data_IF_289482528307
#
_entry.id   IF_289482528307
#
_cell.length_a   1.000
_cell.length_b   1.000
_cell.length_c   1.000
_cell.angle_alpha   90.00
_cell.angle_beta   90.00
_cell.angle_gamma   90.00
#
_symmetry.space_group_name_H-M   'P 1'
#
loop_
_entity.id
_entity.type
_entity.pdbx_description
1 polymer ?
#
# COMPACT_ATOMS: atom_id res chain seq x y z
N UNK A 1 -67.72 75.70 -58.36
CA UNK A 1 -67.15 77.04 -58.39
C UNK A 1 -66.02 77.80 -58.22
N UNK A 2 -65.02 77.32 -58.98
CA UNK A 2 -63.35 77.93 -58.52
C UNK A 2 -62.81 76.88 -56.93
N UNK A 3 -61.77 75.83 -57.50
CA UNK A 3 -60.45 76.06 -58.02
C UNK A 3 -59.61 77.03 -57.49
N UNK A 4 -58.49 76.88 -56.54
CA UNK A 4 -57.03 77.15 -56.99
C UNK A 4 -56.64 76.30 -55.88
N UNK A 5 -54.80 75.97 -56.80
CA UNK A 5 -54.46 74.92 -56.13
C UNK A 5 -53.02 75.59 -55.08
N UNK A 6 -52.66 74.87 -54.55
CA UNK A 6 -51.50 74.71 -53.84
C UNK A 6 -50.99 73.91 -53.63
N UNK A 7 -49.77 73.41 -54.61
CA UNK A 7 -48.86 72.41 -54.26
C UNK A 7 -47.65 72.29 -53.52
N UNK A 8 -47.60 71.54 -52.39
CA UNK A 8 -46.41 71.13 -51.33
C UNK A 8 -46.19 69.43 -51.94
N UNK A 9 -44.77 69.61 -52.52
CA UNK A 9 -44.25 68.66 -52.94
C UNK A 9 -43.57 68.12 -51.58
N UNK A 10 -44.02 66.62 -50.98
CA UNK A 10 -43.58 65.79 -49.98
C UNK A 10 -43.30 64.62 -50.19
N UNK A 11 -42.40 64.28 -51.15
CA UNK A 11 -41.39 63.09 -51.45
C UNK A 11 -41.38 62.01 -50.00
N UNK A 12 -42.23 60.89 -49.68
CA UNK A 12 -41.78 59.88 -48.62
C UNK A 12 -40.29 59.65 -48.84
N UNK A 13 -39.81 59.80 -47.92
CA UNK A 13 -38.51 58.75 -47.85
C UNK A 13 -38.34 57.69 -48.30
N UNK A 14 -37.56 57.07 -48.82
CA UNK A 14 -37.45 55.72 -49.21
C UNK A 14 -37.21 54.64 -48.38
N UNK A 15 -38.19 53.73 -48.42
CA UNK A 15 -38.11 52.63 -47.71
C UNK A 15 -36.86 51.69 -47.62
N UNK A 16 -35.49 51.42 -46.50
CA UNK A 16 -34.91 51.09 -46.53
C UNK A 16 -34.76 49.81 -46.51
N UNK A 17 -35.31 48.54 -47.66
CA UNK A 17 -35.30 47.14 -47.46
C UNK A 17 -33.86 46.79 -46.52
N UNK A 18 -34.07 46.83 -45.15
CA UNK A 18 -33.62 45.53 -44.16
C UNK A 18 -33.73 44.21 -44.67
N UNK A 19 -32.93 44.20 -45.96
CA UNK A 19 -32.26 42.79 -46.08
C UNK A 19 -30.98 42.68 -46.04
N UNK A 20 -30.41 43.11 -44.85
CA UNK A 20 -28.77 42.52 -44.36
C UNK A 20 -29.29 40.86 -43.52
N UNK A 21 -28.64 39.85 -43.75
CA UNK A 21 -29.24 38.79 -43.43
C UNK A 21 -28.47 39.08 -41.74
N UNK A 22 -28.83 38.63 -40.58
CA UNK A 22 -28.63 38.49 -39.26
C UNK A 22 -27.38 37.99 -39.37
N UNK A 23 -26.40 39.13 -38.42
CA UNK A 23 -25.05 39.05 -38.78
C UNK A 23 -25.16 37.62 -37.47
N UNK A 24 -24.14 36.83 -37.70
CA UNK A 24 -24.18 35.80 -36.70
C UNK A 24 -23.51 36.57 -35.39
N UNK A 25 -24.22 36.61 -34.58
CA UNK A 25 -23.61 36.84 -32.92
C UNK A 25 -23.28 36.06 -32.59
N UNK A 26 -22.80 34.60 -32.96
CA UNK A 26 -21.80 33.63 -32.52
C UNK A 26 -20.72 34.56 -31.34
N UNK A 27 -20.50 35.09 -30.44
CA UNK A 27 -19.62 35.61 -29.65
C UNK A 27 -18.78 34.62 -29.18
N UNK A 28 -18.03 34.12 -30.08
CA UNK A 28 -17.07 33.06 -29.89
C UNK A 28 -15.78 34.36 -30.90
N UNK A 29 -15.58 35.42 -29.71
CA UNK A 29 -14.18 35.59 -30.17
C UNK A 29 -12.96 34.28 -30.45
N UNK A 30 -12.30 34.76 -31.64
CA UNK A 30 -11.54 33.34 -32.40
C UNK A 30 -10.49 32.85 -30.85
N UNK A 31 -10.28 31.37 -30.55
CA UNK A 31 -9.47 31.25 -29.41
C UNK A 31 -7.92 32.33 -29.59
N UNK A 32 -8.22 33.28 -28.63
CA UNK A 32 -6.28 34.02 -28.30
C UNK A 32 -5.42 33.13 -28.16
N UNK A 33 -3.86 33.54 -28.38
CA UNK A 33 -2.49 32.12 -28.64
C UNK A 33 -2.54 32.14 -27.30
N UNK A 34 -2.98 32.98 -26.05
CA UNK A 34 -3.15 32.50 -24.90
C UNK A 34 -4.17 31.31 -24.40
N UNK A 35 -4.87 30.87 -25.03
CA UNK A 35 -5.67 29.71 -24.55
C UNK A 35 -5.01 28.45 -25.21
N UNK A 36 -3.84 28.21 -25.71
CA UNK A 36 -3.28 27.39 -26.22
C UNK A 36 -2.43 26.70 -24.89
N UNK A 37 -1.95 27.07 -23.51
CA UNK A 37 -0.82 27.26 -22.66
C UNK A 37 -1.96 27.17 -21.37
N UNK A 38 -1.40 25.86 -20.81
CA UNK A 38 -1.87 25.33 -19.52
C UNK A 38 -2.29 26.35 -18.10
N UNK A 39 -1.91 27.39 -18.21
CA UNK A 39 -1.92 28.20 -17.21
C UNK A 39 -3.27 29.15 -17.70
N UNK A 40 -4.09 29.41 -18.45
CA UNK A 40 -5.22 29.47 -19.20
C UNK A 40 -6.04 28.83 -19.23
N UNK A 41 -7.32 29.81 -18.00
CA UNK A 41 -8.49 28.74 -18.02
C UNK A 41 -9.37 28.11 -19.87
N UNK A 42 -8.68 28.93 -20.25
CA UNK A 42 -9.26 28.50 -21.68
C UNK A 42 -8.88 27.40 -22.30
N UNK A 43 -7.77 26.97 -22.10
CA UNK A 43 -7.04 25.55 -22.29
C UNK A 43 -7.67 24.12 -21.65
N UNK A 44 -8.14 24.56 -20.57
CA UNK A 44 -8.99 22.66 -19.70
C UNK A 44 -10.51 23.33 -20.29
N UNK A 45 -10.86 22.62 -21.12
CA UNK A 45 -11.92 22.62 -21.91
C UNK A 45 -13.28 21.47 -21.69
N UNK A 46 -12.96 20.62 -20.91
CA UNK A 46 -14.09 19.45 -20.82
C UNK A 46 -15.23 19.87 -19.07
N UNK A 47 -16.02 19.61 -20.00
CA UNK A 47 -17.58 20.17 -19.00
C UNK A 47 -17.80 19.45 -18.06
N UNK A 48 -17.11 18.34 -17.24
CA UNK A 48 -17.04 17.29 -16.35
C UNK A 48 -15.96 18.00 -15.39
N UNK A 49 -15.07 19.29 -15.88
CA UNK A 49 -14.52 19.66 -14.73
C UNK A 49 -15.08 20.69 -13.74
N UNK A 50 -15.21 20.66 -12.79
CA UNK A 50 -15.62 21.97 -11.60
C UNK A 50 -16.20 21.22 -10.17
N UNK A 51 -16.65 21.87 -8.97
CA UNK A 51 -16.32 21.40 -8.24
C UNK A 51 -16.51 19.91 -7.19
N UNK A 52 -17.90 19.53 -8.52
CA UNK A 52 -18.72 18.23 -7.96
C UNK A 52 -17.99 17.03 -8.23
N UNK A 53 -17.08 16.69 -9.13
CA UNK A 53 -16.60 15.55 -9.29
C UNK A 53 -15.28 15.35 -8.21
N UNK A 54 -14.74 16.63 -8.33
CA UNK A 54 -13.44 16.26 -7.76
C UNK A 54 -14.04 16.19 -5.56
N UNK A 55 -15.44 16.76 -5.80
CA UNK A 55 -15.70 16.12 -4.44
C UNK A 55 -16.17 14.92 -3.89
N UNK A 56 -16.62 14.20 -5.21
CA UNK A 56 -17.28 12.76 -5.25
C UNK A 56 -15.65 11.65 -5.06
N UNK A 57 -15.01 12.11 -6.06
CA UNK A 57 -13.77 11.30 -5.72
C UNK A 57 -13.09 11.65 -4.84
N UNK A 58 -13.15 12.30 -3.84
CA UNK A 58 -13.00 13.46 -2.62
C UNK A 58 -13.19 12.32 -1.48
N UNK A 59 -14.58 12.18 -1.30
CA UNK A 59 -15.45 11.31 -0.20
C UNK A 59 -14.70 9.91 -0.23
N UNK A 60 -14.33 8.88 -1.54
CA UNK A 60 -14.18 7.91 -1.88
C UNK A 60 -12.65 7.70 -1.60
N UNK A 61 -11.46 8.26 -1.58
CA UNK A 61 -10.01 8.95 -1.15
C UNK A 61 -10.19 8.88 0.48
N UNK A 62 -11.21 10.24 0.85
CA UNK A 62 -11.07 10.31 2.20
C UNK A 62 -10.98 8.91 3.02
N UNK A 63 -12.34 7.84 3.23
CA UNK A 63 -12.18 6.79 3.03
C UNK A 63 -11.37 5.71 3.24
N UNK A 64 -10.83 5.73 2.07
CA UNK A 64 -9.64 4.78 1.34
C UNK A 64 -8.49 5.07 1.71
N UNK A 65 -7.83 6.05 1.81
CA UNK A 65 -6.74 6.75 2.29
C UNK A 65 -7.20 6.64 3.56
N UNK A 66 -7.77 7.23 4.29
CA UNK A 66 -7.56 6.63 6.09
C UNK A 66 -7.66 5.02 6.23
N UNK A 67 -8.43 4.23 5.34
CA UNK A 67 -8.07 2.69 6.00
C UNK A 67 -6.28 2.40 4.98
N UNK A 68 -6.17 2.93 4.67
CA UNK A 68 -4.80 2.41 3.61
C UNK A 68 -3.54 3.11 4.64
N UNK A 69 -3.82 4.37 5.90
CA UNK A 69 -2.67 4.81 6.85
C UNK A 69 -2.95 4.00 7.89
N UNK A 70 -3.46 3.76 8.15
CA UNK A 70 -4.49 3.08 9.49
C UNK A 70 -3.79 1.35 9.44
N UNK A 71 -3.76 1.01 8.29
CA UNK A 71 -3.47 -0.71 8.05
C UNK A 71 -1.90 -0.65 7.83
N UNK A 72 -1.27 0.31 7.35
CA UNK A 72 -0.03 0.74 7.48
C UNK A 72 0.43 0.72 8.61
N UNK A 73 -0.03 1.97 9.44
CA UNK A 73 0.66 1.76 11.44
C UNK A 73 0.51 0.31 11.42
N UNK A 74 -0.69 -0.31 11.61
CA UNK A 74 -0.76 -1.98 11.60
C UNK A 74 0.58 -2.10 11.69
N UNK A 75 0.62 -2.54 10.20
CA UNK A 75 1.57 -3.54 9.56
C UNK A 75 3.09 -3.11 10.42
N UNK A 76 3.32 -1.86 10.47
CA UNK A 76 4.40 -1.17 10.98
C UNK A 76 4.62 -1.94 12.57
N UNK A 77 3.34 -1.52 13.22
CA UNK A 77 3.17 -2.91 14.36
C UNK A 77 3.49 -4.06 14.63
N UNK A 78 3.11 -4.62 13.85
CA UNK A 78 3.42 -5.89 13.50
C UNK A 78 4.54 -6.57 13.48
N UNK A 79 5.64 -5.87 13.10
CA UNK A 79 7.06 -5.31 12.87
C UNK A 79 7.62 -5.68 14.10
N UNK A 80 6.92 -4.98 15.68
CA UNK A 80 7.98 -5.22 16.75
C UNK A 80 8.78 -3.78 16.55
N UNK A 81 9.13 -2.93 16.11
CA UNK A 81 9.94 -1.72 16.20
C UNK A 81 10.94 -1.55 17.12
N UNK A 82 9.36 -1.28 18.32
CA UNK A 82 10.14 -1.12 19.64
C UNK A 82 10.57 -2.05 20.84
N UNK A 83 10.45 -3.53 20.06
CA UNK A 83 11.26 -4.55 20.57
C UNK A 83 13.30 -4.17 20.46
N UNK A 84 13.34 -4.18 18.92
CA UNK A 84 14.46 -4.19 18.51
C UNK A 84 15.10 -3.68 17.19
N UNK A 85 16.35 -3.27 17.29
CA UNK A 85 16.80 -2.56 16.34
C UNK A 85 17.02 -3.70 15.00
N UNK A 86 17.25 -4.57 15.14
CA UNK A 86 16.68 -5.40 13.55
C UNK A 86 15.53 -5.53 13.20
N UNK A 87 14.59 -5.08 14.03
CA UNK A 87 12.52 -5.15 13.49
C UNK A 87 12.70 -3.98 12.81
N UNK A 88 13.27 -2.69 13.55
CA UNK A 88 13.00 -1.34 12.86
C UNK A 88 14.37 -0.66 12.00
N UNK A 89 13.81 -0.59 11.47
CA UNK A 89 14.81 0.00 9.94
C UNK A 89 14.41 1.88 10.16
N UNK A 90 13.63 2.47 10.94
CA UNK A 90 13.16 3.58 11.32
C UNK A 90 13.88 4.38 12.33
N UNK A 91 15.21 4.11 12.84
CA UNK A 91 15.47 4.43 14.05
C UNK A 91 15.20 6.17 14.92
N UNK A 92 15.26 6.71 14.02
CA UNK A 92 14.60 8.19 14.28
C UNK A 92 13.30 8.26 14.33
N UNK A 93 12.18 7.87 14.61
CA UNK A 93 11.42 8.08 14.32
C UNK A 93 10.36 8.92 15.52
N UNK A 94 11.28 8.91 17.02
CA UNK A 94 10.54 9.66 18.06
C UNK A 94 9.23 9.12 18.57
N UNK A 95 8.60 10.38 18.24
CA UNK A 95 7.09 10.63 18.66
C UNK A 95 6.25 9.42 17.75
N UNK A 96 6.63 9.34 16.15
CA UNK A 96 6.13 9.11 15.14
C UNK A 96 5.55 7.12 15.93
N UNK A 97 6.03 6.57 16.83
CA UNK A 97 6.08 5.85 17.74
C UNK A 97 4.89 5.51 18.45
N UNK A 98 4.22 6.46 18.85
CA UNK A 98 3.31 6.34 20.13
C UNK A 98 2.06 5.40 19.99
N UNK A 99 1.90 5.05 18.87
CA UNK A 99 0.94 3.67 18.66
C UNK A 99 1.44 2.41 18.88
N UNK A 100 2.59 2.29 19.08
CA UNK A 100 3.33 1.26 19.33
C UNK A 100 2.63 0.18 20.41
N UNK A 101 2.45 -1.11 19.75
CA UNK A 101 1.99 -2.13 21.06
C UNK A 101 2.39 -3.52 20.58
N UNK A 102 2.47 -4.33 21.70
CA UNK A 102 2.78 -6.09 21.34
C UNK A 102 1.76 -6.39 20.76
N UNK A 103 2.17 -7.04 19.38
CA UNK A 103 1.75 -7.08 18.03
C UNK A 103 1.14 -9.14 19.05
N UNK A 104 -0.60 -8.88 18.39
CA UNK A 104 -1.03 -10.16 18.94
C UNK A 104 -0.88 -11.21 18.12
N UNK A 105 -1.10 -12.30 18.81
CA UNK A 105 -0.90 -14.12 18.31
C UNK A 105 -2.42 -14.00 17.60
N UNK A 106 -3.23 -13.44 18.37
CA UNK A 106 -4.88 -14.00 17.96
C UNK A 106 -5.46 -12.23 17.08
N UNK A 107 -6.55 -12.55 16.54
CA UNK A 107 -6.45 -14.32 15.45
C UNK A 107 -5.42 -14.24 14.71
N UNK A 108 -5.03 -15.63 14.26
CA UNK A 108 -3.59 -15.96 13.63
C UNK A 108 -3.32 -15.52 11.96
N UNK A 109 -4.61 -14.84 11.09
CA UNK A 109 -4.60 -14.86 10.35
C UNK A 109 -4.81 -12.89 10.21
N UNK A 110 -4.13 -12.42 11.15
CA UNK A 110 -4.87 -10.93 11.58
C UNK A 110 -3.86 -10.56 10.38
N UNK A 111 -2.83 -10.65 10.66
CA UNK A 111 -1.69 -9.92 9.46
C UNK A 111 -2.21 -10.07 8.08
N UNK A 112 -2.50 -11.25 7.66
CA UNK A 112 -2.64 -11.93 5.96
C UNK A 112 -4.13 -10.43 6.05
N UNK A 113 -4.97 -10.18 6.67
CA UNK A 113 -6.22 -9.66 6.72
C UNK A 113 -5.65 -8.31 6.59
N UNK A 114 -4.68 -7.91 7.67
CA UNK A 114 -4.38 -6.00 6.90
C UNK A 114 -3.78 -6.07 6.12
N UNK A 115 -2.59 -7.16 5.67
CA UNK A 115 -2.01 -6.41 4.71
C UNK A 115 -2.18 -7.00 3.70
N UNK A 116 -3.51 -7.79 2.98
CA UNK A 116 -4.75 -8.20 2.08
C UNK A 116 -5.30 -6.46 1.77
N UNK A 117 -5.61 -6.16 2.79
CA UNK A 117 -6.40 -5.00 2.87
C UNK A 117 -5.72 -3.73 2.01
N UNK A 118 -4.47 -3.58 2.96
CA UNK A 118 -3.60 -2.45 2.14
C UNK A 118 -3.37 -2.31 0.82
N UNK A 119 -2.56 -3.27 0.65
CA UNK A 119 -2.06 -3.57 -0.32
C UNK A 119 -3.37 -3.70 -1.92
N UNK A 120 -4.69 -4.53 -1.53
CA UNK A 120 -5.27 -4.94 -2.88
C UNK A 120 -5.88 -3.45 -2.54
N UNK A 121 -6.47 -2.37 -1.60
CA UNK A 121 -6.65 -0.97 -1.59
C UNK A 121 -5.91 -0.25 -1.93
N UNK A 122 -5.38 -0.05 -2.10
CA UNK A 122 -3.97 0.78 -2.47
C UNK A 122 -4.11 0.78 -4.17
N UNK A 123 -4.07 -0.45 -4.38
CA UNK A 123 -4.20 -0.84 -6.11
C UNK A 123 -5.51 0.10 -6.99
N UNK A 124 -7.03 -0.97 -5.89
CA UNK A 124 -7.72 -0.28 -6.39
C UNK A 124 -8.34 0.88 -6.73
N UNK A 125 -7.56 1.99 -5.47
CA UNK A 125 -7.43 3.38 -5.69
C UNK A 125 -6.94 4.02 -6.59
N UNK A 126 -5.86 3.65 -7.13
CA UNK A 126 -5.20 4.06 -8.67
C UNK A 126 -6.19 4.81 -8.96
N UNK A 127 -6.79 4.47 -9.89
CA UNK A 127 -7.80 5.01 -10.98
C UNK A 127 -9.05 6.19 -10.30
N UNK A 128 -9.20 5.86 -8.79
CA UNK A 128 -9.54 7.55 -8.44
C UNK A 128 -8.83 8.17 -8.16
N UNK A 129 -7.45 7.58 -7.39
CA UNK A 129 -6.24 9.50 -7.46
C UNK A 129 -6.36 9.49 -8.59
N UNK A 130 -5.76 9.08 -9.88
CA UNK A 130 -5.50 9.38 -11.22
C UNK A 130 -6.99 10.61 -11.61
N UNK A 131 -7.86 9.76 -11.61
CA UNK A 131 -9.21 10.89 -11.91
C UNK A 131 -9.25 12.17 -10.73
N UNK A 132 -8.71 12.19 -9.77
CA UNK A 132 -9.07 13.07 -8.72
C UNK A 132 -7.89 14.05 -8.74
N UNK A 133 -6.69 13.99 -9.42
CA UNK A 133 -5.73 14.34 -9.76
C UNK A 133 -6.25 15.00 -11.61
N UNK A 134 -6.47 14.22 -12.33
CA UNK A 134 -7.01 15.31 -13.23
C UNK A 134 -8.19 16.08 -13.08
N UNK A 135 -8.77 16.03 -12.13
CA UNK A 135 -9.99 16.66 -11.86
C UNK A 135 -10.13 17.97 -11.50
N UNK A 136 -8.50 17.89 -10.59
CA UNK A 136 -8.11 19.61 -10.18
C UNK A 136 -6.62 19.79 -10.70
N UNK A 137 -5.81 18.97 -11.50
CA UNK A 137 -5.06 19.47 -12.81
C UNK A 137 -4.53 21.23 -12.95
N UNK A 138 -5.89 21.69 -13.35
CA UNK A 138 -5.91 23.36 -13.70
C UNK A 138 -5.25 23.79 -12.64
N UNK A 139 -5.63 23.79 -11.36
CA UNK A 139 -5.30 24.64 -9.72
C UNK A 139 -3.31 24.70 -9.87
N UNK A 140 -2.99 23.38 -10.56
CA UNK A 140 -1.34 23.33 -11.00
C UNK A 140 -0.65 24.53 -11.58
N UNK A 141 -1.70 24.43 -12.36
CA UNK A 141 -1.22 25.35 -13.98
C UNK A 141 -1.65 26.95 -13.15
N UNK A 142 -2.10 27.10 -12.40
CA UNK A 142 -2.73 29.15 -11.84
C UNK A 142 -2.14 30.12 -12.09
N UNK A 143 -2.23 30.79 -12.38
CA UNK A 143 -1.28 32.30 -12.21
C UNK A 143 -1.59 33.35 -11.39
N UNK A 144 -1.54 34.20 -10.77
CA UNK A 144 0.06 34.11 -10.48
C UNK A 144 0.18 32.80 -9.46
N UNK A 145 1.33 32.55 -8.95
CA UNK A 145 1.82 31.33 -8.53
C UNK A 145 1.47 31.60 -7.13
N UNK A 146 1.65 32.53 -6.48
CA UNK A 146 1.30 33.20 -4.90
C UNK A 146 0.38 34.46 -5.14
N UNK A 147 -0.61 34.69 -4.48
CA UNK A 147 -1.56 35.91 -4.63
C UNK A 147 -1.46 36.56 -3.49
N UNK A 148 -1.10 35.60 -2.31
CA UNK A 148 -0.70 36.33 -0.90
C UNK A 148 0.04 35.03 -0.16
N UNK A 149 0.75 35.94 0.99
CA UNK A 149 1.44 34.31 1.77
C UNK A 149 0.71 33.16 2.21
N UNK A 150 -0.78 33.64 2.55
CA UNK A 150 -1.84 32.43 3.08
C UNK A 150 -2.28 31.57 1.91
N UNK A 151 -1.86 32.29 0.18
CA UNK A 151 -2.19 31.47 -0.94
C UNK A 151 -1.09 30.34 -1.21
N UNK A 152 0.27 30.78 -1.07
CA UNK A 152 1.52 30.36 -1.08
C UNK A 152 1.43 29.23 -0.06
N UNK A 153 1.27 29.09 1.53
CA UNK A 153 1.12 28.19 2.26
C UNK A 153 0.23 26.96 1.65
N UNK A 154 -0.77 27.81 1.16
CA UNK A 154 -1.78 26.39 0.34
C UNK A 154 -1.36 25.68 -0.45
N UNK A 155 -0.83 26.41 -1.58
CA UNK A 155 -0.12 25.75 -2.25
C UNK A 155 1.03 24.73 -2.05
N UNK A 156 1.48 25.11 -1.07
CA UNK A 156 2.58 24.37 -0.54
C UNK A 156 2.19 23.09 0.28
N UNK A 157 1.36 23.40 1.04
CA UNK A 157 0.13 22.01 1.74
C UNK A 157 -0.14 21.34 0.22
N UNK A 158 -0.76 21.68 -0.55
CA UNK A 158 -1.32 21.08 -1.85
C UNK A 158 0.35 19.68 -2.45
N UNK A 159 1.59 21.11 -2.60
CA UNK A 159 2.72 20.62 -3.04
C UNK A 159 2.63 19.12 -2.25
N UNK A 160 3.02 19.20 -0.66
CA UNK A 160 3.07 17.84 -0.02
C UNK A 160 1.90 17.02 -0.55
N UNK A 161 1.00 17.29 -0.30
CA UNK A 161 -0.68 16.32 -1.12
C UNK A 161 -0.24 15.75 -1.90
N UNK A 162 -0.20 16.09 -3.26
CA UNK A 162 0.00 15.68 -4.33
C UNK A 162 1.13 14.92 -4.31
N UNK A 163 2.32 15.81 -3.94
CA UNK A 163 3.47 14.85 -3.78
C UNK A 163 4.01 13.74 -2.99
N UNK A 164 3.46 13.91 -1.83
CA UNK A 164 2.90 12.47 -1.37
C UNK A 164 2.48 11.75 -1.33
N UNK A 165 0.77 12.04 -2.01
CA UNK A 165 0.19 10.78 -2.43
C UNK A 165 0.75 10.37 -3.43
N UNK A 166 1.57 10.56 -4.67
CA UNK A 166 2.38 10.01 -5.62
C UNK A 166 3.16 9.28 -5.02
N UNK A 167 3.97 9.40 -4.36
CA UNK A 167 5.00 9.27 -4.05
C UNK A 167 4.75 7.91 -2.81
N UNK A 168 3.57 7.95 -2.38
CA UNK A 168 3.45 6.67 -1.23
C UNK A 168 2.39 5.53 -2.08
N UNK A 169 1.77 6.00 -3.37
CA UNK A 169 1.39 4.81 -4.40
C UNK A 169 2.33 4.26 -5.15
N UNK A 170 3.14 4.84 -5.62
CA UNK A 170 4.30 5.05 -6.44
C UNK A 170 5.39 3.74 -5.83
N UNK A 171 5.68 4.46 -4.66
CA UNK A 171 6.83 3.43 -3.82
C UNK A 171 5.93 1.88 -3.14
N UNK A 172 4.31 2.24 -3.22
CA UNK A 172 3.71 1.12 -2.84
C UNK A 172 3.68 0.42 -3.75
N UNK A 173 3.16 0.45 -4.99
CA UNK A 173 3.43 -0.01 -6.34
C UNK A 173 4.53 -1.06 -6.80
N UNK A 174 6.20 -0.14 -6.32
CA UNK A 174 7.04 -0.02 -7.00
C UNK A 174 7.38 -1.88 -5.98
N UNK A 175 7.20 -1.65 -4.33
CA UNK A 175 7.38 -2.43 -3.59
C UNK A 175 6.81 -3.97 -3.86
N UNK A 176 5.65 -4.06 -4.17
CA UNK A 176 4.49 -5.13 -4.80
C UNK A 176 5.07 -5.74 -6.21
N UNK A 177 5.34 -5.39 -7.13
CA UNK A 177 5.85 -5.32 -7.79
C UNK A 177 7.43 -6.05 -7.55
N UNK A 178 8.05 -5.81 -6.90
CA UNK A 178 9.42 -6.44 -6.61
C UNK A 178 10.59 -5.55 -7.15
N UNK A 179 10.56 -4.07 -7.56
CA UNK A 179 10.74 -3.28 -8.63
C UNK A 179 11.91 -2.19 -8.00
N UNK A 180 12.99 -2.46 -6.86
CA UNK A 180 13.67 -1.63 -6.30
C UNK A 180 14.41 -0.68 -6.97
N UNK A 181 14.02 0.45 -8.01
CA UNK A 181 14.54 1.11 -8.76
C UNK A 181 15.33 2.31 -8.07
N UNK A 182 14.55 3.21 -6.93
CA UNK A 182 14.96 4.14 -5.68
C UNK A 182 16.13 3.78 -5.09
N UNK A 183 17.15 4.82 -5.33
CA UNK A 183 18.23 4.66 -4.05
C UNK A 183 17.29 4.64 -2.73
N UNK A 184 17.63 3.58 -1.57
CA UNK A 184 16.83 3.73 -0.39
C UNK A 184 16.29 2.36 -0.04
N UNK A 185 16.11 2.15 1.23
CA UNK A 185 15.22 0.84 1.68
C UNK A 185 13.45 1.74 1.49
N UNK A 186 12.62 0.68 1.20
CA UNK A 186 11.94 1.04 0.92
C UNK A 186 10.64 1.31 2.33
N UNK A 187 11.18 0.45 3.34
CA UNK A 187 10.43 0.72 4.70
C UNK A 187 10.78 2.17 5.34
N UNK A 188 11.95 3.07 5.67
CA UNK A 188 12.13 4.37 6.31
C UNK A 188 11.50 5.10 4.98
N UNK A 189 11.33 5.42 3.65
CA UNK A 189 10.52 5.83 2.67
C UNK A 189 9.38 5.78 2.70
N UNK A 190 8.85 4.87 2.68
CA UNK A 190 6.95 4.72 2.95
C UNK A 190 6.61 5.17 3.94
N UNK A 191 7.84 4.34 5.24
CA UNK A 191 7.02 4.94 7.01
C UNK A 191 7.05 6.62 6.79
N UNK A 192 8.04 7.11 6.21
CA UNK A 192 8.24 8.97 6.59
C UNK A 192 7.32 9.92 5.78
N UNK A 193 7.69 8.99 4.58
CA UNK A 193 6.21 9.45 3.37
C UNK A 193 4.57 9.93 3.46
N UNK A 194 4.83 8.26 4.61
CA UNK A 194 3.06 8.27 5.10
C UNK A 194 2.84 9.27 6.02
N UNK A 195 3.84 9.78 7.13
CA UNK A 195 3.45 10.60 7.79
C UNK A 195 3.43 11.88 7.25
N UNK A 196 4.03 12.28 6.42
CA UNK A 196 3.69 13.93 5.73
C UNK A 196 2.93 13.40 5.06
N UNK A 197 2.79 12.79 3.93
CA UNK A 197 1.27 13.06 3.13
C UNK A 197 0.28 12.91 4.30
N UNK A 198 0.05 12.04 5.20
CA UNK A 198 -1.53 12.11 6.03
C UNK A 198 -1.51 13.54 6.52
N UNK A 199 -0.61 13.58 7.12
CA UNK A 199 -0.42 15.24 8.09
C UNK A 199 -1.20 16.15 6.88
N UNK A 200 -0.82 16.47 5.80
CA UNK A 200 -0.89 17.16 4.64
C UNK A 200 -2.67 16.77 4.17
N UNK A 201 -2.86 15.71 3.93
CA UNK A 201 -3.89 15.14 4.21
C UNK A 201 -5.10 15.53 4.91
N UNK A 202 -4.91 14.84 6.40
CA UNK A 202 -6.07 15.74 7.32
C UNK A 202 -5.95 17.26 7.33
N UNK A 203 -4.80 18.27 7.25
CA UNK A 203 -5.22 19.48 7.02
C UNK A 203 -6.00 19.74 5.65
N UNK A 204 -5.38 19.48 4.91
CA UNK A 204 -6.31 19.21 3.59
C UNK A 204 -8.37 18.99 3.57
N UNK A 205 -8.52 17.67 4.47
CA UNK A 205 -9.73 17.03 4.07
C UNK A 205 -10.38 18.29 5.37
N UNK A 206 -9.72 18.91 6.69
CA UNK A 206 -10.45 19.68 7.34
C UNK A 206 -10.69 20.90 7.28
N UNK A 207 -9.66 21.59 5.93
CA UNK A 207 -10.31 22.71 5.40
C UNK A 207 -11.57 22.12 3.88
N UNK A 208 -11.59 21.63 3.60
CA UNK A 208 -12.29 21.40 2.28
C UNK A 208 -13.98 20.56 2.63
N UNK A 209 -13.65 19.88 3.45
CA UNK A 209 -15.00 19.06 4.29
C UNK A 209 -16.12 19.97 3.96
N UNK A 210 -15.87 21.56 4.57
CA UNK A 210 -17.41 22.07 4.49
C UNK A 210 -17.97 22.54 2.72
N UNK A 211 -16.55 22.52 2.11
CA UNK A 211 -17.16 23.12 0.84
C UNK A 211 -17.76 21.50 -0.04
N UNK A 212 -17.71 20.54 0.15
CA UNK A 212 -17.98 18.53 -0.15
C UNK A 212 -19.12 18.48 0.04
N UNK A 213 -19.05 19.06 1.57
CA UNK A 213 -20.51 18.75 2.47
C UNK A 213 -21.44 19.77 1.25
N UNK A 214 -21.13 21.05 1.28
CA UNK A 214 -22.31 21.83 0.46
C UNK A 214 -22.79 21.83 -0.76
N UNK A 215 -21.30 21.10 -1.49
CA UNK A 215 -21.50 20.64 -3.03
C UNK A 215 -22.55 19.45 -3.44
N UNK A 216 -22.27 18.74 -2.19
CA UNK A 216 -22.72 17.63 -2.60
C UNK A 216 -24.48 17.79 -1.98
N UNK A 217 -24.93 18.28 -1.22
CA UNK A 217 -26.23 18.67 -0.87
C UNK A 217 -26.90 19.46 -1.67
N UNK A 218 -25.96 20.03 -2.99
CA UNK A 218 -26.70 20.83 -3.73
C UNK A 218 -27.11 22.52 -2.88
N UNK A 219 -26.43 22.71 -2.26
CA UNK A 219 -26.71 24.35 -0.94
C UNK A 219 -25.37 25.34 -1.00
N UNK A 220 -25.96 26.63 -2.06
CA UNK A 220 -25.25 27.43 -1.75
C UNK A 220 -24.19 27.67 -3.39
N UNK A 221 -23.74 28.78 -3.38
CA UNK A 221 -22.96 29.01 -4.80
C UNK A 221 -21.50 28.71 -4.67
N UNK A 222 -21.04 28.53 -5.19
CA UNK A 222 -19.40 27.68 -5.28
C UNK A 222 -18.61 28.68 -4.81
N UNK A 223 -17.82 28.67 -4.25
CA UNK A 223 -16.55 29.83 -3.81
C UNK A 223 -15.43 30.05 -4.86
N UNK A 224 -15.44 31.45 -5.20
CA UNK A 224 -14.34 31.59 -6.51
C UNK A 224 -13.21 30.72 -6.65
N UNK A 225 -12.72 30.44 -5.79
CA UNK A 225 -11.25 29.12 -6.03
C UNK A 225 -12.01 27.60 -6.71
N UNK A 226 -13.09 27.41 -6.63
CA UNK A 226 -13.92 26.23 -7.21
C UNK A 226 -14.66 26.55 -8.10
N UNK A 227 -14.96 27.94 -8.58
CA UNK A 227 -15.34 28.32 -9.78
C UNK A 227 -14.29 28.46 -10.89
N UNK A 228 -12.57 28.38 -10.45
CA UNK A 228 -11.68 28.15 -11.16
C UNK A 228 -11.70 26.81 -11.98
N UNK A 229 -11.92 25.70 -11.49
CA UNK A 229 -12.27 24.67 -12.12
C UNK A 229 -13.59 24.29 -13.25
N UNK A 230 -14.46 25.13 -13.32
CA UNK A 230 -15.47 25.48 -14.37
C UNK A 230 -14.62 25.59 -15.59
N UNK A 231 -15.29 25.39 -16.44
CA UNK A 231 -14.71 25.65 -17.71
C UNK A 231 -15.12 27.17 -18.35
N UNK A 232 -14.58 28.49 -18.77
CA UNK A 232 -15.28 29.48 -19.76
C UNK A 232 -16.16 29.21 -21.01
N UNK A 233 -15.14 27.92 -21.71
CA UNK A 233 -15.83 27.87 -22.77
C UNK A 233 -15.46 26.25 -22.84
N UNK A 234 -16.69 25.38 -22.18
CA UNK A 234 -16.36 24.25 -22.28
C UNK A 234 -16.56 24.08 -23.63
N UNK A 235 -15.88 22.82 -23.90
CA UNK A 235 -15.96 21.68 -25.07
C UNK A 235 -17.54 20.47 -25.27
N UNK A 236 -17.88 20.04 -26.10
CA UNK A 236 -19.15 19.14 -26.34
C UNK A 236 -18.61 18.31 -25.44
N UNK A 237 -19.35 17.74 -24.31
CA UNK A 237 -18.91 16.32 -23.31
C UNK A 237 -19.29 15.22 -24.54
N UNK A 238 -17.57 14.69 -24.07
CA UNK A 238 -17.30 13.77 -24.63
C UNK A 238 -17.35 12.08 -24.12
N UNK A 239 -17.98 12.55 -22.83
CA UNK A 239 -18.44 11.25 -21.97
C UNK A 239 -19.49 12.04 -21.10
N UNK A 240 -20.40 11.40 -20.63
CA UNK A 240 -21.16 12.06 -19.33
C UNK A 240 -20.40 11.86 -17.92
N UNK A 241 -20.95 12.22 -17.10
CA UNK A 241 -20.81 12.60 -15.63
C UNK A 241 -20.81 10.89 -15.16
N UNK A 242 -21.79 10.34 -15.53
CA UNK A 242 -21.86 8.89 -15.46
C UNK A 242 -21.07 7.83 -15.50
N UNK A 243 -20.89 8.23 -17.08
CA UNK A 243 -19.46 7.67 -17.67
C UNK A 243 -18.37 7.56 -17.51
N UNK A 244 -18.03 8.91 -16.70
CA UNK A 244 -16.66 9.01 -16.18
C UNK A 244 -16.39 8.25 -14.74
N UNK A 245 -17.33 8.32 -14.03
CA UNK A 245 -17.62 7.69 -12.89
C UNK A 245 -17.61 6.16 -13.16
N UNK A 246 -18.58 5.53 -14.14
CA UNK A 246 -18.51 4.20 -14.22
C UNK A 246 -17.13 3.98 -14.70
N UNK A 247 -16.29 4.55 -15.73
CA UNK A 247 -14.67 4.31 -16.27
C UNK A 247 -13.41 3.76 -14.60
N UNK A 248 -13.60 4.96 -13.84
CA UNK A 248 -13.28 4.86 -12.66
C UNK A 248 -13.44 4.04 -12.20
N UNK A 249 -14.48 3.44 -12.07
CA UNK A 249 -15.44 2.30 -10.97
C UNK A 249 -14.95 0.85 -11.58
N UNK A 250 -15.07 0.90 -13.15
CA UNK A 250 -14.48 -0.28 -13.98
C UNK A 250 -13.00 -0.49 -13.30
N UNK A 251 -12.26 0.55 -13.77
CA UNK A 251 -10.69 0.47 -13.80
C UNK A 251 -10.37 0.02 -11.98
N UNK A 252 -11.01 0.69 -11.48
CA UNK A 252 -11.21 0.25 -10.08
C UNK A 252 -11.36 -1.29 -10.00
N UNK A 253 -12.31 -1.62 -10.52
CA UNK A 253 -13.32 -2.92 -9.88
C UNK A 253 -11.72 -3.94 -10.60
N UNK A 254 -11.71 -3.44 -11.81
CA UNK A 254 -10.63 -4.49 -12.50
C UNK A 254 -8.94 -4.50 -12.23
N UNK A 255 -8.83 -3.82 -11.56
CA UNK A 255 -7.19 -3.60 -10.72
C UNK A 255 -8.04 -4.32 -9.61
N UNK A 256 -9.11 -4.41 -8.82
CA UNK A 256 -9.64 -5.30 -7.75
C UNK A 256 -8.96 -6.11 -7.90
N UNK A 257 -10.06 -7.06 -8.78
CA UNK A 257 -10.29 -8.63 -9.28
C UNK A 257 -9.01 -8.94 -9.55
N UNK A 258 -7.93 -8.17 -10.34
CA UNK A 258 -6.58 -8.87 -10.61
C UNK A 258 -5.32 -8.54 -9.97
N UNK A 259 -5.84 -8.47 -8.44
CA UNK A 259 -5.24 -8.30 -7.35
C UNK A 259 -5.46 -9.09 -6.49
N UNK A 260 -6.69 -8.76 -5.70
CA UNK A 260 -7.66 -9.39 -4.19
C UNK A 260 -6.97 -10.94 -4.61
N UNK A 261 -7.04 -11.76 -5.52
CA UNK A 261 -6.69 -13.05 -5.43
C UNK A 261 -5.37 -13.53 -5.12
N UNK A 262 -4.37 -12.58 -4.62
CA UNK A 262 -2.97 -12.82 -4.49
C UNK A 262 -3.42 -13.50 -3.09
N UNK A 263 -4.36 -13.06 -2.48
CA UNK A 263 -4.68 -13.39 -1.18
C UNK A 263 -5.17 -14.65 -0.52
N UNK A 264 -5.79 -15.68 -1.85
CA UNK A 264 -6.27 -17.01 -1.67
C UNK A 264 -5.30 -18.21 -2.60
N UNK A 265 -5.49 -19.01 -2.04
CA UNK A 265 -5.09 -20.34 -3.08
C UNK A 265 -5.77 -20.88 -4.19
N UNK A 266 -5.38 -21.90 -4.90
CA UNK A 266 -6.18 -22.30 -6.06
C UNK A 266 -6.95 -21.58 -7.01
N UNK A 267 -8.04 -21.61 -7.45
CA UNK A 267 -8.34 -21.06 -8.40
C UNK A 267 -8.83 -19.35 -8.61
N UNK A 268 -8.74 -18.80 -7.76
CA UNK A 268 -8.66 -17.81 -7.30
C UNK A 268 -7.59 -17.14 -6.96
N UNK A 269 -6.76 -17.10 -6.41
CA UNK A 269 -5.05 -16.82 -6.68
C UNK A 269 -4.80 -16.40 -8.22
N UNK A 270 -5.34 -17.24 -9.39
CA UNK A 270 -4.94 -17.49 -10.93
C UNK A 270 -6.11 -15.64 -11.09
N UNK A 271 -6.35 -15.36 -10.60
CA UNK A 271 -7.46 -13.97 -10.99
C UNK A 271 -6.05 -12.77 -10.72
N UNK A 272 -5.28 -12.67 -9.79
CA UNK A 272 -3.86 -12.24 -9.53
C UNK A 272 -2.79 -11.81 -10.61
N UNK A 273 -3.65 -11.88 -11.85
CA UNK A 273 -2.30 -11.82 -13.06
C UNK A 273 -1.53 -10.39 -13.00
N UNK A 274 -1.96 -9.80 -12.17
CA UNK A 274 -0.88 -8.68 -11.98
C UNK A 274 -0.17 -8.64 -11.07
N UNK A 275 0.21 -9.16 -9.98
CA UNK A 275 0.99 -9.67 -8.98
C UNK A 275 1.83 -10.50 -9.32
N UNK A 276 3.40 -10.11 -9.03
CA UNK A 276 4.35 -10.95 -8.80
C UNK A 276 3.82 -12.67 -8.81
N UNK A 277 3.15 -12.65 -7.27
CA UNK A 277 2.79 -13.64 -6.43
C UNK A 277 1.36 -13.90 -6.87
N UNK A 278 1.09 -13.84 -8.10
CA UNK A 278 -0.64 -14.31 -8.41
C UNK A 278 -0.78 -15.29 -9.38
N UNK A 279 0.16 -15.89 -10.04
CA UNK A 279 0.34 -17.10 -10.74
C UNK A 279 -0.52 -18.30 -9.94
N UNK A 280 0.01 -19.16 -11.12
CA UNK A 280 -0.36 -20.53 -10.42
C UNK A 280 0.79 -21.12 -8.82
N UNK A 281 0.41 -21.67 -7.82
CA UNK A 281 0.88 -22.30 -7.27
C UNK A 281 2.70 -22.87 -7.77
N UNK A 282 3.88 -22.78 -7.34
CA UNK A 282 5.40 -22.86 -7.99
C UNK A 282 5.27 -24.31 -7.93
N UNK A 283 4.31 -25.30 -7.02
CA UNK A 283 4.59 -26.73 -7.22
C UNK A 283 3.23 -27.40 -6.69
N UNK A 284 2.86 -28.80 -7.29
CA UNK A 284 1.46 -29.47 -6.99
C UNK A 284 1.35 -30.02 -5.32
N UNK A 285 3.04 -30.37 -5.42
CA UNK A 285 3.26 -31.20 -3.90
C UNK A 285 3.11 -30.34 -2.53
N UNK A 286 3.40 -31.08 -1.37
CA UNK A 286 3.07 -30.30 -0.13
C UNK A 286 3.31 -29.23 0.28
N UNK A 287 4.62 -28.76 -0.63
CA UNK A 287 6.06 -27.72 -0.63
C UNK A 287 5.28 -26.73 -1.55
N UNK A 288 4.11 -26.70 -2.29
CA UNK A 288 3.91 -26.21 -3.62
C UNK A 288 3.43 -24.60 -3.30
N UNK A 289 3.13 -24.21 -2.45
CA UNK A 289 2.88 -22.84 -2.18
C UNK A 289 4.08 -21.80 -2.56
N UNK A 290 3.63 -20.70 -2.49
CA UNK A 290 4.25 -19.24 -2.74
C UNK A 290 5.45 -19.00 -1.71
N UNK A 291 6.95 -18.87 -2.79
CA UNK A 291 7.94 -19.00 -1.96
C UNK A 291 8.71 -17.14 -1.89
N UNK A 292 8.60 -16.73 -1.15
CA UNK A 292 9.31 -15.11 -1.49
C UNK A 292 10.92 -15.39 -1.52
N UNK A 293 11.71 -15.88 -1.12
CA UNK A 293 13.06 -16.33 -1.60
C UNK A 293 13.66 -17.34 -2.10
N UNK A 294 14.65 -17.67 -2.52
CA UNK A 294 15.16 -18.62 -2.66
C UNK A 294 16.73 -18.76 -1.42
N UNK A 295 17.33 -20.14 -1.31
CA UNK A 295 18.70 -20.19 -0.67
C UNK A 295 19.30 -19.71 -1.86
N UNK A 296 19.66 -19.66 -2.87
CA UNK A 296 20.76 -19.25 -4.09
C UNK A 296 20.43 -17.93 -4.52
N UNK A 297 19.31 -16.87 -4.42
CA UNK A 297 19.11 -15.97 -4.11
C UNK A 297 19.72 -15.01 -2.94
N UNK A 298 19.84 -15.73 -1.98
CA UNK A 298 20.74 -15.39 -0.47
C UNK A 298 22.29 -15.77 -0.34
N UNK A 299 22.90 -16.30 -1.62
CA UNK A 299 23.95 -16.95 -1.07
C UNK A 299 23.96 -17.71 -0.41
N UNK A 300 22.95 -18.83 -0.25
CA UNK A 300 23.38 -20.14 0.57
C UNK A 300 23.36 -21.24 -0.47
N UNK A 301 24.38 -22.59 -0.45
CA UNK A 301 24.63 -23.62 -0.94
C UNK A 301 24.11 -24.73 -0.01
N UNK A 302 23.93 -25.77 -0.64
CA UNK A 302 23.30 -27.08 -0.56
C UNK A 302 24.36 -27.39 0.68
N UNK A 303 25.85 -27.53 0.81
CA UNK A 303 26.27 -27.53 1.96
C UNK A 303 26.03 -26.48 3.09
N UNK A 304 26.09 -25.58 3.00
CA UNK A 304 25.14 -24.73 3.90
C UNK A 304 24.00 -25.07 4.78
N UNK A 305 23.25 -25.95 4.06
CA UNK A 305 21.71 -26.50 4.65
C UNK A 305 21.51 -28.04 4.78
N UNK A 306 23.21 -28.98 4.52
CA UNK A 306 23.25 -29.86 4.99
C UNK A 306 22.63 -30.75 6.29
N UNK A 307 21.95 -31.41 6.57
CA UNK A 307 21.23 -31.80 7.75
C UNK A 307 21.99 -33.31 8.26
N UNK A 308 22.43 -33.72 7.25
CA UNK A 308 22.68 -35.17 7.23
C UNK A 308 21.10 -35.41 6.14
N UNK A 309 21.51 -36.25 5.59
CA UNK A 309 20.77 -37.36 4.19
C UNK A 309 19.99 -37.96 5.78
N UNK A 310 18.98 -38.56 5.73
CA UNK A 310 17.99 -40.15 6.42
C UNK A 310 17.88 -39.58 7.88
N UNK A 311 18.21 -38.86 8.31
CA UNK A 311 18.50 -38.25 9.85
C UNK A 311 19.36 -38.60 10.30
N UNK A 312 20.33 -39.24 9.84
CA UNK A 312 22.05 -39.88 10.41
C UNK A 312 22.56 -38.64 11.32
N UNK A 313 22.08 -37.62 11.46
CA UNK A 313 23.08 -36.36 12.17
C UNK A 313 24.12 -35.93 11.82
N UNK A 314 24.37 -36.59 10.94
CA UNK A 314 25.83 -36.27 10.37
C UNK A 314 26.05 -35.04 9.40
N UNK A 315 24.92 -34.39 9.02
CA UNK A 315 24.93 -33.67 8.44
C UNK A 315 26.10 -31.90 8.44
N UNK A 316 26.96 -30.78 8.19
CA UNK A 316 26.89 -29.82 8.85
C UNK A 316 26.44 -28.75 9.62
N UNK A 317 25.14 -28.85 9.21
CA UNK A 317 23.95 -27.96 9.91
C UNK A 317 23.62 -28.45 11.53
N UNK A 318 23.71 -27.43 12.12
CA UNK A 318 23.81 -26.89 13.53
C UNK A 318 22.71 -25.86 13.87
N UNK A 319 21.61 -26.01 14.57
CA UNK A 319 20.29 -24.91 15.35
C UNK A 319 21.56 -25.00 16.75
N UNK A 320 21.63 -23.86 17.01
CA UNK A 320 22.39 -23.26 18.06
C UNK A 320 21.18 -22.28 19.14
N UNK A 321 21.17 -23.08 20.43
CA UNK A 321 19.95 -22.44 21.23
C UNK A 321 20.39 -22.00 22.23
N UNK A 322 20.81 -20.72 22.68
CA UNK A 322 21.35 -20.12 23.74
C UNK A 322 20.53 -19.46 24.78
N UNK A 323 20.88 -19.00 25.99
CA UNK A 323 19.82 -18.57 27.16
C UNK A 323 21.19 -19.00 28.65
N UNK A 324 20.76 -18.62 29.44
CA UNK A 324 20.88 -18.84 30.70
C UNK A 324 22.29 -19.86 31.07
N UNK A 325 21.59 -20.95 30.70
CA UNK A 325 21.98 -22.19 30.50
C UNK A 325 23.23 -22.36 29.81
N UNK A 326 23.57 -21.52 29.10
CA UNK A 326 24.78 -21.55 28.15
C UNK A 326 24.21 -21.83 26.64
N UNK A 327 24.96 -21.90 25.83
CA UNK A 327 25.08 -22.74 24.28
C UNK A 327 24.84 -24.43 23.93
N UNK A 328 23.25 -24.61 23.41
CA UNK A 328 23.49 -25.71 22.90
C UNK A 328 23.57 -26.21 21.35
N UNK A 329 23.71 -26.84 21.26
CA UNK A 329 23.88 -27.34 19.48
C UNK A 329 22.81 -28.38 19.29
N UNK A 330 22.61 -28.12 18.57
CA UNK A 330 20.94 -29.71 17.73
C UNK A 330 21.47 -30.09 16.41
N UNK A 331 21.64 -31.03 16.38
CA UNK A 331 21.66 -31.73 14.98
C UNK A 331 19.92 -31.38 14.58
N UNK A 332 19.56 -31.58 12.69
CA UNK A 332 18.08 -31.76 12.91
C UNK A 332 17.80 -33.26 12.93
N UNK A 333 18.56 -34.26 13.48
CA UNK A 333 18.27 -35.42 13.94
C UNK A 333 17.66 -35.21 15.40
N UNK A 334 18.26 -34.39 15.84
CA UNK A 334 18.08 -34.41 17.25
C UNK A 334 16.57 -33.33 17.45
N UNK A 335 16.36 -32.83 16.91
CA UNK A 335 14.85 -31.86 16.96
C UNK A 335 14.08 -32.75 16.45
N UNK A 336 14.25 -33.37 15.41
CA UNK A 336 13.21 -34.41 14.99
C UNK A 336 13.11 -35.54 16.03
N UNK A 337 13.89 -35.46 17.50
CA UNK A 337 13.45 -36.47 18.56
C UNK A 337 12.74 -35.64 19.44
N UNK A 338 13.35 -34.91 19.48
CA UNK A 338 11.99 -33.53 20.26
C UNK A 338 10.38 -33.60 20.50
N UNK A 339 9.62 -33.93 21.25
CA UNK A 339 8.25 -33.28 21.03
C UNK A 339 7.99 -32.80 19.99
N UNK A 340 6.96 -33.23 18.94
CA UNK A 340 6.76 -32.71 17.71
C UNK A 340 5.42 -32.03 17.99
N UNK A 341 5.04 -30.53 17.56
CA UNK A 341 4.01 -30.12 17.16
C UNK A 341 3.33 -29.41 15.93
N UNK A 342 1.79 -29.61 16.04
CA UNK A 342 1.44 -28.91 14.62
C UNK A 342 0.58 -27.82 14.62
N UNK A 343 0.76 -27.00 13.60
CA UNK A 343 -0.20 -25.41 13.90
C UNK A 343 -0.30 -25.23 11.79
N UNK A 344 -1.90 -24.89 12.02
CA UNK A 344 -2.04 -24.17 10.68
C UNK A 344 -2.21 -22.89 10.34
N UNK A 345 -1.20 -22.36 10.04
CA UNK A 345 -1.04 -21.14 9.74
C UNK A 345 -0.65 -20.44 8.55
N UNK A 346 -1.21 -19.58 8.00
CA UNK A 346 -0.77 -18.96 6.27
C UNK A 346 0.83 -18.36 6.52
N UNK A 347 0.92 -18.05 5.58
CA UNK A 347 2.35 -17.06 5.10
C UNK A 347 1.13 -15.80 4.66
N UNK A 348 1.80 -14.49 5.39
CA UNK A 348 1.59 -13.25 4.36
C UNK A 348 2.43 -11.96 4.40
N UNK A 349 2.80 -11.69 3.10
CA UNK A 349 4.12 -10.95 2.94
C UNK A 349 3.44 -9.87 2.60
N UNK A 350 4.52 -8.78 3.05
CA UNK A 350 4.25 -7.53 3.09
C UNK A 350 4.20 -6.56 1.97
N UNK A 351 4.68 -8.01 0.93
CA UNK A 351 4.28 -7.17 -0.53
C UNK A 351 2.62 -7.80 -0.68
N UNK A 352 2.08 -8.10 0.05
CA UNK A 352 0.59 -8.48 -0.58
C UNK A 352 0.11 -9.33 -0.20
N UNK A 353 0.85 -10.39 -1.15
CA UNK A 353 0.51 -12.03 -1.27
C UNK A 353 0.30 -12.88 -0.06
N UNK A 354 -0.09 -13.85 0.09
CA UNK A 354 -0.67 -14.71 1.58
C UNK A 354 -1.03 -15.75 0.97
N UNK A 355 -0.90 -17.39 1.92
CA UNK A 355 -1.10 -18.39 1.61
C UNK A 355 -2.67 -18.46 2.68
N UNK A 356 -3.22 -19.97 2.29
CA UNK A 356 -3.93 -20.35 2.79
C UNK A 356 -3.01 -20.95 4.32
N UNK A 357 -4.35 -21.20 5.40
CA UNK A 357 -3.43 -22.17 6.55
C UNK A 357 -2.61 -23.65 5.84
N UNK A 358 -1.23 -23.46 5.96
CA UNK A 358 -0.31 -24.56 5.96
C UNK A 358 -0.23 -25.54 7.14
N UNK A 359 -0.16 -26.95 6.82
CA UNK A 359 0.25 -27.73 8.14
C UNK A 359 1.38 -27.46 8.47
N UNK A 360 2.09 -26.94 9.47
CA UNK A 360 3.29 -26.86 10.48
C UNK A 360 3.26 -28.07 11.12
N UNK A 361 4.62 -28.51 11.38
CA UNK A 361 4.92 -29.60 11.87
C UNK A 361 6.74 -29.56 12.51
N UNK A 362 7.05 -28.92 14.17
CA UNK A 362 8.35 -28.58 14.78
C UNK A 362 8.53 -29.01 15.86
N UNK A 363 8.81 -28.33 16.76
CA UNK A 363 9.24 -27.89 17.78
C UNK A 363 8.78 -26.56 18.44
N UNK A 364 7.75 -26.29 19.90
CA UNK A 364 7.85 -25.18 19.85
C UNK A 364 8.60 -24.56 20.42
N UNK A 365 9.15 -23.17 20.41
CA UNK A 365 9.56 -22.19 20.37
C UNK A 365 9.58 -22.36 22.21
N UNK A 366 8.86 -22.35 22.77
CA UNK A 366 9.09 -22.11 24.13
C UNK A 366 9.36 -23.26 25.11
N UNK A 367 9.81 -24.58 24.21
CA UNK A 367 10.22 -25.62 24.70
C UNK A 367 11.54 -26.05 24.13
N UNK A 368 12.25 -24.73 23.32
CA UNK A 368 13.29 -24.81 22.88
C UNK A 368 14.07 -23.53 24.17
N UNK A 369 12.64 -22.50 24.49
CA UNK A 369 13.59 -21.74 25.59
C UNK A 369 13.98 -22.58 26.63
N UNK A 370 13.06 -23.57 27.27
CA UNK A 370 13.60 -24.74 28.24
C UNK A 370 14.85 -24.90 28.51
N UNK A 371 15.37 -25.87 27.00
CA UNK A 371 16.95 -25.93 26.96
C UNK A 371 17.88 -24.66 27.05
N UNK A 372 17.65 -23.49 26.63
CA UNK A 372 18.27 -22.30 27.21
C UNK A 372 18.26 -21.76 28.75
N UNK A 373 17.70 -22.57 29.15
CA UNK A 373 17.31 -22.46 30.70
C UNK A 373 16.48 -21.44 31.02
N UNK A 374 15.04 -21.37 30.82
CA UNK A 374 14.15 -20.65 31.39
C UNK A 374 13.05 -21.50 31.46
N UNK A 375 12.05 -21.32 32.03
CA UNK A 375 10.75 -21.73 32.60
C UNK A 375 9.74 -21.66 31.19
N UNK A 376 9.40 -22.48 30.57
CA UNK A 376 8.71 -22.38 29.09
C UNK A 376 7.62 -21.38 29.22
N UNK A 377 7.02 -21.49 30.37
CA UNK A 377 5.41 -20.46 30.68
C UNK A 377 5.83 -19.22 31.11
N UNK A 378 7.54 -19.07 30.52
CA UNK A 378 7.65 -17.67 31.76
C UNK A 378 9.13 -17.26 30.28
N UNK A 379 8.89 -18.18 29.29
CA UNK A 379 9.84 -17.58 28.16
C UNK A 379 10.26 -16.21 27.76
N UNK A 380 11.20 -15.93 27.48
CA UNK A 380 11.42 -14.35 27.24
C UNK A 380 11.34 -14.30 25.73
N UNK A 381 11.30 -12.89 25.26
CA UNK A 381 11.45 -12.99 23.95
C UNK A 381 12.75 -13.47 23.08
N UNK A 382 12.98 -13.57 21.65
CA UNK A 382 14.18 -14.31 21.23
C UNK A 382 14.49 -13.78 19.97
N UNK A 383 15.62 -13.73 20.36
CA UNK A 383 16.38 -13.00 18.49
C UNK A 383 16.71 -14.40 17.39
N UNK A 384 16.23 -14.55 16.65
CA UNK A 384 16.19 -15.55 15.44
C UNK A 384 17.18 -14.91 14.55
N UNK A 385 18.54 -15.54 14.31
CA UNK A 385 19.21 -15.57 13.04
C UNK A 385 19.12 -16.76 12.14
N UNK A 386 19.12 -16.13 10.65
CA UNK A 386 19.31 -16.93 9.68
C UNK A 386 20.57 -17.09 8.92
N UNK A 387 20.44 -18.70 8.54
CA UNK A 387 22.04 -18.58 7.88
C UNK A 387 22.43 -17.20 6.58
N UNK A 388 21.58 -16.94 6.18
CA UNK A 388 21.11 -16.09 4.99
C UNK A 388 22.93 -15.07 5.64
N UNK A 389 23.42 -14.72 4.47
CA UNK A 389 24.62 -13.89 3.97
C UNK A 389 24.45 -12.06 3.76
N UNK A 390 23.60 -12.02 3.52
CA UNK A 390 22.66 -10.92 2.77
C UNK A 390 21.74 -10.24 3.10
N UNK A 391 20.98 -9.12 3.05
CA UNK A 391 19.86 -8.65 3.71
C UNK A 391 19.33 -7.64 4.78
N UNK A 392 18.50 -6.96 4.76
CA UNK A 392 17.72 -6.41 5.43
C UNK A 392 17.23 -7.44 7.34
N UNK A 393 16.57 -8.32 6.78
CA UNK A 393 15.74 -9.50 7.92
C UNK A 393 16.59 -10.70 7.95
N UNK A 394 18.26 -10.70 8.13
CA UNK A 394 18.55 -12.15 8.53
C UNK A 394 18.61 -12.29 9.84
N UNK A 395 18.11 -11.09 10.87
CA UNK A 395 17.69 -11.48 11.90
C UNK A 395 16.30 -11.01 11.92
N UNK A 396 15.87 -11.25 12.80
CA UNK A 396 14.40 -11.41 13.45
C UNK A 396 14.07 -11.42 15.30
N UNK A 397 13.50 -10.44 15.50
CA UNK A 397 13.52 -10.56 16.99
C UNK A 397 11.88 -11.21 16.68
N UNK A 398 11.15 -11.69 18.18
CA UNK A 398 9.70 -12.01 18.31
C UNK A 398 9.95 -11.53 20.28
N UNK A 399 8.96 -11.11 20.38
CA UNK A 399 8.15 -10.85 21.62
C UNK A 399 8.06 -11.96 22.48
N UNK A 400 7.80 -12.31 23.79
CA UNK A 400 7.54 -13.04 24.71
C UNK A 400 6.20 -13.72 24.47
N UNK A 401 5.05 -13.19 24.08
CA UNK A 401 3.97 -13.57 23.61
C UNK A 401 4.13 -14.89 22.93
N UNK A 402 4.65 -14.13 21.46
CA UNK A 402 5.17 -14.84 20.66
C UNK A 402 5.72 -15.91 20.60
N UNK A 403 6.98 -16.40 21.80
CA UNK A 403 7.46 -17.04 21.83
C UNK A 403 6.57 -18.31 22.96
N UNK A 404 5.77 -17.92 23.42
CA UNK A 404 5.06 -18.29 24.37
C UNK A 404 3.55 -19.62 23.55
N UNK A 405 3.21 -18.74 22.45
CA UNK A 405 2.10 -19.52 21.80
C UNK A 405 2.45 -20.68 21.62
N UNK A 406 1.22 -21.66 22.11
CA UNK A 406 1.09 -23.25 21.64
C UNK A 406 1.80 -23.27 20.40
N UNK A 407 1.19 -22.51 19.30
CA UNK A 407 1.08 -22.30 18.07
C UNK A 407 2.60 -21.69 16.98
N UNK A 408 3.60 -21.41 17.96
CA UNK A 408 4.88 -21.07 17.51
C UNK A 408 5.69 -21.84 17.73
N UNK A 409 6.32 -22.36 16.54
CA UNK A 409 7.29 -23.39 16.16
C UNK A 409 8.45 -22.77 15.54
N UNK A 410 9.71 -24.27 15.81
CA UNK A 410 10.53 -24.21 14.67
C UNK A 410 10.15 -24.91 13.79
N UNK A 411 9.29 -25.24 12.98
CA UNK A 411 9.09 -25.96 11.77
C UNK A 411 10.07 -26.70 11.43
N UNK A 412 10.37 -28.13 10.79
CA UNK A 412 11.09 -28.66 10.08
C UNK A 412 9.72 -29.51 8.80
N UNK A 413 8.97 -29.73 8.90
CA UNK A 413 7.89 -30.13 8.23
C UNK A 413 7.22 -29.24 7.48
N UNK A 414 6.34 -29.47 6.54
CA UNK A 414 5.01 -28.67 5.85
C UNK A 414 3.86 -29.96 5.23
N UNK A 415 2.76 -29.55 5.69
CA UNK A 415 2.10 -30.24 4.56
C UNK A 415 2.21 -31.62 4.65
N UNK A 416 2.89 -32.56 5.74
CA UNK A 416 2.97 -33.97 6.02
C UNK A 416 4.20 -34.61 5.50
N UNK A 417 5.16 -33.26 4.85
CA UNK A 417 6.48 -33.50 3.90
C UNK A 417 7.80 -32.58 4.79
N UNK A 418 8.69 -33.18 4.57
CA UNK A 418 10.33 -32.21 4.87
C UNK A 418 9.89 -30.90 4.40
N UNK A 419 10.72 -29.89 4.62
CA UNK A 419 10.56 -28.41 4.21
C UNK A 419 11.42 -28.78 2.60
N UNK A 420 11.31 -28.07 1.88
CA UNK A 420 11.98 -27.94 0.93
C UNK A 420 13.12 -26.74 1.13
N UNK A 421 14.21 -26.88 0.19
CA UNK A 421 15.41 -25.43 0.72
C UNK A 421 14.78 -24.09 0.47
N UNK A 422 13.84 -23.96 -0.48
CA UNK A 422 12.57 -23.01 -0.22
C UNK A 422 11.97 -22.41 0.35
N UNK A 423 11.24 -23.22 0.85
CA UNK A 423 10.47 -22.92 2.49
C UNK A 423 11.55 -22.68 3.49
N UNK A 424 12.43 -23.42 3.56
CA UNK A 424 13.69 -22.78 4.83
C UNK A 424 14.18 -24.03 5.34
N UNK A 425 14.10 -25.25 4.79
CA UNK A 425 15.21 -26.58 5.00
C UNK A 425 16.38 -26.01 5.29
N UNK A 426 16.82 -26.55 6.64
CA UNK A 426 16.17 -27.54 7.25
C UNK A 426 15.58 -27.47 8.54
N UNK A 427 15.55 -25.61 8.92
CA UNK A 427 14.36 -25.33 9.66
C UNK A 427 13.82 -23.66 9.46
N UNK A 428 12.59 -23.43 10.12
CA UNK A 428 12.23 -22.24 9.73
C UNK A 428 11.07 -22.23 11.10
N UNK A 429 11.31 -20.40 11.18
CA UNK A 429 10.30 -20.21 12.08
C UNK A 429 9.14 -19.87 11.72
N UNK A 430 8.04 -20.50 11.83
CA UNK A 430 6.32 -19.77 12.21
C UNK A 430 5.82 -19.59 13.53
N UNK A 431 5.30 -18.29 13.55
CA UNK A 431 4.44 -17.57 14.09
C UNK A 431 2.96 -17.11 13.71
N UNK A 432 1.96 -17.66 14.33
CA UNK A 432 0.71 -17.03 14.22
C UNK A 432 0.79 -15.05 14.41
N UNK A 433 -0.13 -14.74 13.22
CA UNK A 433 0.04 -13.08 12.66
C UNK A 433 1.09 -12.65 12.67
N UNK A 434 2.12 -13.23 12.48
CA UNK A 434 3.32 -12.52 12.55
C UNK A 434 3.62 -12.41 10.58
N UNK A 435 4.32 -11.24 10.33
CA UNK A 435 4.67 -10.52 9.30
C UNK A 435 5.26 -11.64 8.33
N UNK A 436 5.53 -11.93 7.36
CA UNK A 436 6.47 -12.97 6.54
C UNK A 436 7.83 -13.28 6.59
N UNK A 437 8.27 -12.12 6.89
CA UNK A 437 9.66 -11.18 7.26
C UNK A 437 10.12 -11.98 8.81
N UNK A 438 9.58 -12.18 9.45
CA UNK A 438 10.00 -12.92 11.18
C UNK A 438 9.83 -14.14 11.39
N UNK A 439 8.49 -14.61 9.93
CA UNK A 439 8.84 -16.52 9.82
C UNK A 439 10.20 -16.75 9.04
N UNK A 440 10.86 -16.10 9.80
CA UNK A 440 12.53 -16.49 9.51
C UNK A 440 12.87 -17.79 9.01
N UNK A 441 13.37 -18.13 8.01
CA UNK A 441 13.76 -19.33 7.20
C UNK A 441 15.68 -20.01 7.25
N UNK A 442 15.78 -20.59 7.39
CA UNK A 442 17.41 -21.52 7.19
C UNK A 442 17.80 -20.86 8.84
N UNK A 443 16.99 -21.19 9.71
CA UNK A 443 17.74 -20.90 11.07
C UNK A 443 18.79 -21.45 11.34
N UNK A 444 19.39 -20.58 11.87
CA UNK A 444 21.24 -20.83 12.99
C UNK A 444 20.92 -20.93 14.18
N UNK A 445 20.75 -20.03 14.79
CA UNK A 445 19.85 -19.77 16.34
C UNK A 445 19.06 -18.93 16.63
N UNK A 446 19.03 -19.40 17.61
CA UNK A 446 17.87 -18.62 18.65
C UNK A 446 18.57 -17.93 20.17
N UNK A 447 18.15 -17.06 20.06
CA UNK A 447 18.90 -16.38 21.44
C UNK A 447 17.93 -15.74 22.38
N UNK A 448 17.35 -16.23 23.62
CA UNK A 448 16.24 -16.40 24.74
C UNK A 448 16.89 -15.12 25.46
N UNK A 449 16.07 -14.36 25.62
CA UNK A 449 16.45 -13.09 26.68
C UNK A 449 16.99 -11.77 25.87
N UNK A 450 17.85 -12.08 24.82
CA UNK A 450 18.33 -10.90 24.12
C UNK A 450 17.58 -9.86 23.03
N UNK A 451 16.45 -10.38 22.90
CA UNK A 451 15.46 -9.82 21.77
C UNK A 451 15.84 -8.22 21.83
N UNK A 452 15.71 -7.47 22.90
CA UNK A 452 16.17 -6.02 22.98
C UNK A 452 17.51 -5.60 23.14
N UNK A 453 18.46 -6.73 23.36
CA UNK A 453 20.30 -6.30 23.65
C UNK A 453 20.69 -5.87 22.46
N UNK A 454 20.45 -6.11 21.36
CA UNK A 454 21.78 -5.51 20.51
C UNK A 454 21.44 -4.16 20.29
N UNK A 455 22.44 -3.49 20.95
CA UNK A 455 23.11 -2.19 20.86
C UNK A 455 24.18 -1.99 19.61
#
# INVERSE_FOLDING_TARGET
MADDARRDDTSPPPRRDDTSPPSPRDGTSPPSRRDNWPSSRGFWRSPLRGPWLPSVLGVVLLAGITILFVTGLVSYAAYNPDLSPVNDKTPDKGLLGFYLFAWPTDPHWLYRLNQGVHVTLGIALIPVLLAKLWSVVPKLFALPPARSVGHALERLSLLFLVGGALFEFVTGVLNVQLDYIFPGSFYPLHFYGAWVFFAAFAVHVVLRVPTVVRTLRGRGAPREEDQELVAPRPAEPTVSRRGALGMVGAGSLLLFLTTVGQNFDGLLRRTAVLAPHGGGDPGTGPNGFQINKTPAAVGLTARDLDAGADGSGDGTWRLTVEGPAGAVRLSRADLLRMPQHSAALPIACVEGWSTADQWWRGVRLRDLAELAGYDGDAAPGVLVESLQRRGAFRRAALRDNQVRDPRSLLALQVNGEDLTPDHGYPARVIVPAAPGVHNTKWVARLRFGEAGELR
#
